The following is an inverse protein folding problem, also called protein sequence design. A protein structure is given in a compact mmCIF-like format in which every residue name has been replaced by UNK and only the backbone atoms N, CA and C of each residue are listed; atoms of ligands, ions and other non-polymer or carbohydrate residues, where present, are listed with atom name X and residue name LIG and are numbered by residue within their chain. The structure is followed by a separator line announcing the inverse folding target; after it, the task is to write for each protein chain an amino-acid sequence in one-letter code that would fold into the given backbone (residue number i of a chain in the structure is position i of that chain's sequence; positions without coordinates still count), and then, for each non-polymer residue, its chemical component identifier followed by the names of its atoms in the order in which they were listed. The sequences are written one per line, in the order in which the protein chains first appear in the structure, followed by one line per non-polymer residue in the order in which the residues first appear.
data_IF_894323238104
#
_entry.id   IF_894323238104
#
_cell.length_a   1.000
_cell.length_b   1.000
_cell.length_c   1.000
_cell.angle_alpha   90.00
_cell.angle_beta   90.00
_cell.angle_gamma   90.00
#
_symmetry.space_group_name_H-M   'P 1'
#
loop_
_entity.id
_entity.type
_entity.pdbx_description
1 polymer ?
#
# COMPACT_ATOMS: atom_id res chain seq x y z
N UNK A 1 -65.96 55.42 6.52
CA UNK A 1 -66.93 55.65 7.08
C UNK A 1 -67.97 54.28 6.40
N UNK A 2 -68.34 53.61 7.98
CA UNK A 2 -69.82 53.09 7.78
C UNK A 2 -71.10 54.36 7.79
N UNK A 3 -72.44 53.71 8.07
CA UNK A 3 -73.05 52.77 7.53
C UNK A 3 -74.11 52.93 7.12
N UNK A 4 -75.36 52.06 7.07
CA UNK A 4 -76.64 52.01 6.86
C UNK A 4 -77.13 51.10 6.43
N UNK A 5 -78.40 50.39 7.24
CA UNK A 5 -79.44 50.43 7.83
C UNK A 5 -80.44 49.20 8.29
N UNK A 6 -81.02 49.60 9.33
CA UNK A 6 -82.43 48.75 9.45
C UNK A 6 -83.00 47.53 9.49
N UNK A 7 -83.44 46.87 10.47
CA UNK A 7 -84.88 47.13 11.13
C UNK A 7 -85.29 46.15 12.13
N UNK A 8 -85.84 46.70 13.19
CA UNK A 8 -86.96 46.27 14.23
C UNK A 8 -87.56 45.12 14.24
N UNK A 9 -88.51 44.68 15.35
CA UNK A 9 -88.21 44.25 16.16
C UNK A 9 -89.16 42.80 16.53
N UNK A 10 -89.00 42.52 18.02
CA UNK A 10 -89.88 41.22 18.24
C UNK A 10 -89.72 41.03 19.47
N UNK A 11 -91.19 41.07 20.48
CA UNK A 11 -91.08 41.15 21.82
C UNK A 11 -91.23 39.30 22.32
N UNK A 12 -90.84 39.39 23.91
CA UNK A 12 -90.55 38.66 25.17
C UNK A 12 -91.53 37.85 24.96
N UNK A 13 -91.27 36.34 25.14
CA UNK A 13 -91.73 35.72 26.90
C UNK A 13 -91.10 34.57 27.15
N UNK A 14 -90.50 34.35 28.67
CA UNK A 14 -89.44 33.44 29.44
C UNK A 14 -89.75 32.44 29.78
N UNK A 15 -88.21 31.62 29.64
CA UNK A 15 -88.09 30.71 30.38
C UNK A 15 -89.28 29.43 31.52
N UNK A 16 -88.76 28.54 31.01
CA UNK A 16 -88.53 27.14 31.95
C UNK A 16 -87.44 26.25 31.60
N UNK A 17 -86.61 25.99 32.85
CA UNK A 17 -85.35 25.27 32.55
C UNK A 17 -85.89 23.57 32.65
N UNK A 18 -85.55 22.59 31.68
CA UNK A 18 -85.63 21.47 32.40
C UNK A 18 -83.74 20.78 31.93
N UNK A 19 -83.16 20.46 33.43
CA UNK A 19 -82.25 20.39 33.66
C UNK A 19 -81.82 19.25 33.39
N UNK A 20 -81.71 18.12 32.07
CA UNK A 20 -81.66 16.73 31.81
C UNK A 20 -80.28 16.18 32.16
N UNK A 21 -80.00 14.65 32.81
CA UNK A 21 -79.03 14.61 33.14
C UNK A 21 -78.16 14.08 32.00
N UNK A 22 -77.12 14.67 32.08
CA UNK A 22 -75.53 13.88 30.85
C UNK A 22 -74.75 13.29 31.41
N UNK A 23 -74.74 12.01 31.65
CA UNK A 23 -73.58 11.04 31.67
C UNK A 23 -72.57 10.78 31.31
N UNK A 24 -71.36 12.12 31.08
CA UNK A 24 -70.52 11.78 30.22
C UNK A 24 -69.65 10.65 30.74
N UNK A 25 -69.54 9.61 29.69
CA UNK A 25 -68.69 8.70 30.13
C UNK A 25 -67.12 9.35 29.91
N UNK A 26 -66.22 9.95 30.84
CA UNK A 26 -64.76 9.89 30.69
C UNK A 26 -64.53 9.06 30.51
N UNK A 27 -63.52 8.33 29.69
CA UNK A 27 -62.43 7.25 29.39
C UNK A 27 -61.17 8.00 29.47
N UNK A 28 -60.54 8.19 30.89
CA UNK A 28 -59.43 8.77 31.83
C UNK A 28 -58.34 7.11 31.22
N UNK A 29 -57.35 7.30 30.24
CA UNK A 29 -56.22 6.92 30.17
C UNK A 29 -55.51 8.01 30.95
N UNK A 30 -55.23 8.09 32.40
CA UNK A 30 -54.16 8.39 32.91
C UNK A 30 -53.19 7.81 33.14
N UNK A 31 -52.08 8.11 31.93
CA UNK A 31 -50.63 7.74 32.09
C UNK A 31 -49.87 8.90 32.80
N UNK A 32 -49.96 8.62 34.40
CA UNK A 32 -48.80 9.11 35.16
C UNK A 32 -47.51 9.73 34.35
N UNK A 33 -47.31 10.80 34.03
CA UNK A 33 -46.23 11.52 33.49
C UNK A 33 -44.68 10.72 33.66
N UNK A 34 -44.05 10.09 33.40
CA UNK A 34 -42.62 9.78 34.11
C UNK A 34 -42.06 11.16 34.29
N UNK A 35 -41.42 10.78 36.10
CA UNK A 35 -41.22 11.94 36.58
C UNK A 35 -40.10 12.65 35.76
N UNK A 36 -39.70 14.49 35.24
CA UNK A 36 -38.75 14.43 34.90
C UNK A 36 -37.26 14.14 34.29
N UNK A 37 -37.28 13.77 36.07
CA UNK A 37 -35.55 13.29 36.32
C UNK A 37 -35.62 11.52 35.50
N UNK A 38 -36.44 11.21 35.46
CA UNK A 38 -36.23 9.46 35.32
C UNK A 38 -36.51 9.50 33.70
N UNK A 39 -36.86 10.63 33.04
CA UNK A 39 -36.88 11.06 31.59
C UNK A 39 -35.75 11.07 31.05
N UNK A 40 -34.85 11.55 31.69
CA UNK A 40 -33.92 12.63 31.54
C UNK A 40 -32.71 11.24 31.62
N UNK A 41 -32.37 10.45 33.07
CA UNK A 41 -32.08 9.82 33.29
C UNK A 41 -32.02 8.35 32.04
N UNK A 42 -33.09 8.16 31.89
CA UNK A 42 -33.25 7.44 30.39
C UNK A 42 -32.82 7.60 29.22
N UNK A 43 -32.98 8.93 28.66
CA UNK A 43 -32.06 9.52 27.79
C UNK A 43 -31.08 10.03 27.97
N UNK A 44 -30.53 10.69 28.65
CA UNK A 44 -29.19 10.42 28.95
C UNK A 44 -27.98 9.00 29.03
N UNK A 45 -28.54 7.59 30.38
CA UNK A 45 -28.08 6.61 29.59
C UNK A 45 -28.23 6.09 28.77
N UNK A 46 -29.50 6.28 27.38
CA UNK A 46 -29.85 5.79 26.22
C UNK A 46 -28.49 6.15 25.51
N UNK A 47 -28.20 7.69 25.37
CA UNK A 47 -27.42 8.35 25.01
C UNK A 47 -25.53 8.16 24.99
N UNK A 48 -25.27 7.75 26.20
CA UNK A 48 -24.14 7.15 26.55
C UNK A 48 -23.94 6.28 25.98
N UNK A 49 -24.36 5.17 26.15
CA UNK A 49 -24.36 3.66 25.71
C UNK A 49 -24.54 3.80 24.00
N UNK A 50 -25.34 4.40 23.42
CA UNK A 50 -25.18 4.79 21.92
C UNK A 50 -24.39 5.26 21.31
N UNK A 51 -23.64 5.93 22.18
CA UNK A 51 -22.69 6.83 21.96
C UNK A 51 -20.84 5.83 21.77
N UNK A 52 -21.22 5.41 23.21
CA UNK A 52 -19.83 4.72 23.44
C UNK A 52 -19.99 3.15 22.64
N UNK A 53 -21.23 2.52 22.46
CA UNK A 53 -21.48 1.19 21.01
C UNK A 53 -20.98 2.20 19.83
N UNK A 54 -21.68 3.19 19.85
CA UNK A 54 -21.07 3.90 18.05
C UNK A 54 -19.45 3.95 18.26
N UNK A 55 -18.60 4.44 18.83
CA UNK A 55 -17.48 4.52 18.84
C UNK A 55 -16.40 3.30 19.17
N UNK A 56 -16.86 2.26 19.80
CA UNK A 56 -16.40 0.82 19.54
C UNK A 56 -16.86 0.41 17.63
N UNK A 57 -18.10 0.30 17.57
CA UNK A 57 -18.18 0.40 16.09
C UNK A 57 -17.44 1.56 14.82
N UNK A 58 -17.18 2.22 15.67
CA UNK A 58 -16.54 3.05 14.36
C UNK A 58 -15.00 2.94 14.44
N UNK A 59 -14.39 2.54 15.84
CA UNK A 59 -12.87 2.49 15.63
C UNK A 59 -12.42 0.88 15.72
N UNK A 60 -13.40 0.04 14.93
CA UNK A 60 -13.18 -1.04 15.00
C UNK A 60 -12.81 -0.81 12.76
N UNK A 61 -12.15 -0.91 12.40
CA UNK A 61 -11.67 -1.07 10.99
C UNK A 61 -12.72 -1.84 10.11
N UNK A 62 -12.66 -3.19 10.71
CA UNK A 62 -14.04 -4.37 9.89
C UNK A 62 -15.14 -3.79 9.62
N UNK A 63 -15.65 -2.70 10.75
CA UNK A 63 -16.89 -2.39 10.95
C UNK A 63 -17.56 -2.05 9.28
N UNK A 64 -18.67 -2.01 8.77
CA UNK A 64 -19.74 -2.00 7.48
C UNK A 64 -19.50 -0.74 7.79
N UNK A 65 -19.76 0.08 8.54
CA UNK A 65 -19.71 1.49 8.19
C UNK A 65 -18.72 1.97 7.14
N UNK A 66 -17.44 1.62 7.50
CA UNK A 66 -15.85 2.00 6.97
C UNK A 66 -16.12 1.77 5.01
N UNK A 67 -16.32 0.54 4.44
CA UNK A 67 -16.60 -0.17 3.73
C UNK A 67 -17.84 0.53 2.94
N UNK A 68 -19.09 0.34 3.67
CA UNK A 68 -20.26 0.34 2.76
C UNK A 68 -20.67 2.05 2.63
N UNK A 69 -20.26 2.95 3.41
CA UNK A 69 -20.71 4.37 3.80
C UNK A 69 -19.76 5.01 3.56
N UNK A 70 -18.78 5.13 4.55
CA UNK A 70 -17.65 6.45 4.38
C UNK A 70 -16.52 6.41 3.58
N UNK A 71 -16.30 5.13 2.63
CA UNK A 71 -15.42 5.40 1.92
C UNK A 71 -16.06 5.48 0.67
N UNK A 72 -17.30 4.89 0.24
CA UNK A 72 -18.56 5.32 -0.65
C UNK A 72 -18.58 6.69 -0.86
N UNK A 73 -18.82 7.47 0.55
CA UNK A 73 -19.00 8.47 0.40
C UNK A 73 -17.57 9.73 -0.08
N UNK A 74 -16.06 9.18 0.24
CA UNK A 74 -15.16 9.95 0.54
C UNK A 74 -15.33 9.73 -1.19
N UNK A 75 -15.92 8.73 -1.76
CA UNK A 75 -15.10 8.19 -3.30
C UNK A 75 -16.01 9.00 -4.12
N UNK A 76 -17.77 9.54 -4.06
CA UNK A 76 -18.23 10.36 -4.71
C UNK A 76 -18.91 11.43 -4.26
N UNK A 77 -18.31 11.75 -3.33
CA UNK A 77 -18.83 13.23 -2.41
C UNK A 77 -17.41 14.17 -2.76
N UNK A 78 -16.17 13.80 -2.97
CA UNK A 78 -14.81 14.56 -3.27
C UNK A 78 -13.97 14.18 -4.27
N UNK A 79 -13.96 15.07 -4.87
CA UNK A 79 -12.16 14.57 -6.15
C UNK A 79 -11.26 13.51 -5.05
N UNK A 80 -11.10 12.61 -5.92
CA UNK A 80 -9.74 11.72 -5.61
C UNK A 80 -8.51 11.93 -5.25
N UNK A 81 -7.92 13.68 -5.15
CA UNK A 81 -6.97 13.84 -4.33
C UNK A 81 -7.43 14.50 -2.99
N UNK A 82 -8.24 15.29 -3.06
CA UNK A 82 -9.11 15.51 -1.76
C UNK A 82 -9.22 14.58 -0.83
N UNK A 83 -9.89 13.59 -1.50
CA UNK A 83 -10.85 12.32 -0.42
C UNK A 83 -9.26 11.56 0.26
N UNK A 84 -8.40 11.37 -0.69
CA UNK A 84 -7.48 10.48 -0.46
C UNK A 84 -6.23 11.60 0.52
N UNK A 85 -6.52 12.83 0.83
CA UNK A 85 -5.46 13.66 1.29
C UNK A 85 -6.65 13.72 3.16
N UNK A 86 -8.07 13.44 2.80
CA UNK A 86 -8.84 13.44 3.78
C UNK A 86 -8.38 12.23 4.79
N UNK A 87 -8.25 11.02 4.38
CA UNK A 87 -8.31 10.08 4.60
C UNK A 87 -6.99 9.73 4.98
N UNK A 88 -5.48 10.47 4.94
CA UNK A 88 -4.46 10.58 5.38
C UNK A 88 -4.74 11.47 6.44
N UNK A 89 -5.18 12.48 6.48
CA UNK A 89 -5.56 13.27 8.06
C UNK A 89 -5.92 12.92 8.62
N UNK A 90 -7.13 12.22 8.86
CA UNK A 90 -7.73 11.29 9.28
C UNK A 90 -7.12 10.11 10.32
N UNK A 91 -5.81 9.51 9.22
CA UNK A 91 -4.94 8.34 9.89
C UNK A 91 -3.74 9.00 10.51
N UNK A 92 -3.62 10.22 10.71
CA UNK A 92 -2.55 10.50 11.42
C UNK A 92 -3.23 11.33 12.66
N UNK A 93 -4.49 11.87 12.58
CA UNK A 93 -5.23 12.33 13.70
C UNK A 93 -5.18 11.10 15.19
N UNK A 94 -4.78 9.93 15.04
CA UNK A 94 -4.95 9.65 16.29
C UNK A 94 -6.85 8.86 16.52
N UNK A 95 -7.67 9.57 15.26
CA UNK A 95 -9.07 9.17 15.35
C UNK A 95 -9.51 8.13 14.20
N UNK A 96 -8.37 8.08 13.47
CA UNK A 96 -8.71 6.41 12.46
C UNK A 96 -8.99 5.21 13.73
N UNK A 97 -9.90 4.49 12.52
CA UNK A 97 -10.30 3.09 12.65
C UNK A 97 -9.11 2.03 13.28
N UNK A 98 -8.80 0.96 14.12
CA UNK A 98 -8.00 -0.18 14.56
C UNK A 98 -8.08 -1.27 13.85
N UNK A 99 -7.29 -2.24 13.79
CA UNK A 99 -7.57 -3.54 13.38
C UNK A 99 -7.45 -3.78 14.82
N UNK A 100 -8.51 -4.52 15.65
CA UNK A 100 -8.60 -4.93 16.70
C UNK A 100 -8.05 -6.80 17.38
N UNK A 101 -7.94 -7.55 16.21
CA UNK A 101 -7.30 -8.99 15.96
C UNK A 101 -5.82 -8.62 15.71
N UNK A 102 -5.57 -9.99 16.46
CA UNK A 102 -4.19 -10.35 16.07
C UNK A 102 -4.03 -10.84 15.06
N UNK A 103 -3.12 -10.94 14.76
CA UNK A 103 -3.07 -11.78 13.15
C UNK A 103 -2.33 -13.59 13.50
N UNK A 104 -3.70 -13.93 12.13
CA UNK A 104 -3.28 -15.53 12.24
C UNK A 104 -1.11 -16.42 12.43
N UNK A 105 -1.02 -17.53 13.11
CA UNK A 105 -0.04 -18.36 13.07
C UNK A 105 0.57 -18.19 11.59
N UNK A 106 -0.26 -18.72 10.69
CA UNK A 106 0.11 -19.03 9.08
C UNK A 106 0.16 -18.51 8.82
N UNK A 107 -0.19 -17.09 8.95
CA UNK A 107 0.44 -16.43 8.22
C UNK A 107 1.72 -15.38 8.07
N UNK A 108 2.25 -15.93 9.11
CA UNK A 108 4.07 -15.20 9.52
C UNK A 108 4.53 -15.46 7.95
N UNK A 109 4.87 -14.82 7.96
CA UNK A 109 6.19 -14.44 6.69
C UNK A 109 7.19 -13.90 7.25
N UNK A 110 8.27 -14.54 6.44
CA UNK A 110 9.75 -14.28 6.27
C UNK A 110 10.61 -13.59 5.10
N UNK A 111 11.25 -12.40 5.58
CA UNK A 111 12.02 -11.63 4.54
C UNK A 111 13.12 -11.23 4.96
N UNK A 112 14.34 -11.70 4.40
CA UNK A 112 16.08 -11.46 4.82
C UNK A 112 16.21 -12.14 6.11
N UNK A 113 15.38 -13.21 6.49
CA UNK A 113 15.93 -14.00 7.84
C UNK A 113 14.67 -13.11 8.84
N UNK A 114 13.82 -11.85 8.30
CA UNK A 114 13.54 -10.85 9.68
C UNK A 114 11.69 -11.40 9.32
N UNK A 115 11.32 -11.65 10.33
CA UNK A 115 10.11 -12.25 10.82
C UNK A 115 8.94 -10.95 10.53
N UNK A 116 7.78 -11.09 9.53
CA UNK A 116 6.77 -10.33 9.69
C UNK A 116 5.40 -10.78 10.34
N UNK A 117 4.61 -10.49 11.05
CA UNK A 117 3.45 -10.57 11.66
C UNK A 117 2.56 -11.27 10.69
N UNK A 118 2.25 -10.99 9.42
CA UNK A 118 1.51 -10.86 8.02
C UNK A 118 2.25 -10.57 6.71
N UNK A 119 2.06 -11.24 5.65
CA UNK A 119 2.63 -11.32 4.82
C UNK A 119 2.09 -9.97 3.88
N UNK A 120 1.19 -9.28 4.48
CA UNK A 120 0.55 -7.90 3.83
C UNK A 120 0.70 -6.53 3.65
N UNK A 121 1.35 -6.18 3.06
CA UNK A 121 1.91 -4.51 2.94
C UNK A 121 1.07 -3.45 2.52
N UNK A 122 1.47 -2.12 2.57
CA UNK A 122 0.71 -1.02 1.72
C UNK A 122 1.84 -0.59 1.04
N UNK A 123 1.85 -0.30 -0.41
CA UNK A 123 2.33 -0.08 -1.90
C UNK A 123 2.99 1.92 -0.99
N UNK A 124 3.91 1.66 -1.82
CA UNK A 124 4.28 3.49 -2.25
C UNK A 124 3.43 4.11 -2.66
N UNK A 125 2.87 5.49 -2.25
CA UNK A 125 2.25 6.36 -2.80
C UNK A 125 0.93 7.11 -2.72
N UNK A 126 0.56 5.99 -1.19
CA UNK A 126 -0.53 6.40 -0.65
C UNK A 126 -0.35 7.23 0.58
N UNK A 127 0.86 6.88 1.43
CA UNK A 127 1.53 8.37 2.23
C UNK A 127 3.15 8.61 1.98
N UNK A 128 2.59 9.60 0.95
CA UNK A 128 4.03 10.11 -0.06
C UNK A 128 4.90 10.56 1.26
N UNK A 129 4.59 11.30 2.02
CA UNK A 129 5.70 12.59 2.90
C UNK A 129 5.45 11.90 4.84
N UNK A 130 5.21 10.50 4.78
CA UNK A 130 5.43 9.70 6.03
C UNK A 130 4.52 10.83 7.81
N UNK A 131 2.74 10.95 6.89
CA UNK A 131 2.39 11.25 7.73
C UNK A 131 1.60 10.60 8.51
N UNK A 132 0.95 9.59 8.35
CA UNK A 132 -0.09 8.33 8.79
C UNK A 132 0.78 7.13 9.18
N UNK A 133 2.34 6.98 9.36
CA UNK A 133 2.75 5.91 9.74
C UNK A 133 1.82 5.01 10.58
N UNK A 134 2.46 5.62 11.31
CA UNK A 134 1.39 4.65 12.86
C UNK A 134 -0.14 4.11 12.51
N UNK A 135 -0.84 5.59 12.04
CA UNK A 135 -2.39 4.87 11.47
C UNK A 135 -2.43 3.78 10.44
N UNK A 136 -1.49 3.83 9.92
CA UNK A 136 -1.50 2.67 8.77
C UNK A 136 -0.93 1.38 9.68
N UNK A 137 -0.18 1.20 10.11
CA UNK A 137 0.35 -0.27 10.86
C UNK A 137 -0.63 -0.33 11.78
N UNK A 138 -1.73 0.34 12.36
CA UNK A 138 -2.57 0.44 13.19
C UNK A 138 -3.77 -0.14 12.53
N UNK A 139 -4.16 -0.27 11.60
CA UNK A 139 -4.59 -1.01 10.66
C UNK A 139 -4.89 -2.42 9.50
N UNK A 140 -3.26 -3.05 10.59
CA UNK A 140 -3.00 -4.14 10.28
C UNK A 140 -2.10 -4.81 9.18
N UNK A 141 -1.46 -3.52 8.86
CA UNK A 141 0.14 -4.05 8.08
C UNK A 141 1.13 -4.18 8.79
N UNK A 142 1.66 -5.22 8.25
CA UNK A 142 3.21 -6.03 8.75
C UNK A 142 4.58 -4.65 7.97
N UNK A 143 3.99 -4.22 6.67
CA UNK A 143 4.69 -3.60 5.97
C UNK A 143 4.14 -2.06 5.23
N UNK A 144 4.91 -1.19 6.10
CA UNK A 144 4.48 0.09 5.26
C UNK A 144 5.44 0.43 4.46
N UNK A 145 4.93 1.41 2.86
CA UNK A 145 5.92 2.05 2.08
C UNK A 145 5.64 3.63 1.83
N UNK A 146 6.21 4.34 2.55
CA UNK A 146 5.77 5.73 2.08
C UNK A 146 6.45 6.62 1.12
N UNK A 147 6.64 7.63 0.32
CA UNK A 147 6.89 8.21 -0.55
C UNK A 147 6.14 7.87 -2.37
N UNK A 148 6.78 7.60 -3.10
CA UNK A 148 8.28 7.89 -3.57
C UNK A 148 8.41 9.70 -3.25
N UNK A 149 9.42 9.86 -2.19
CA UNK A 149 9.94 11.05 -1.66
C UNK A 149 11.39 11.87 -2.58
N UNK A 150 11.40 12.76 -2.93
CA UNK A 150 12.50 13.20 -4.07
C UNK A 150 13.35 14.17 -2.73
N UNK A 151 14.46 14.51 -3.19
CA UNK A 151 15.36 15.70 -3.04
C UNK A 151 14.96 16.91 -2.20
N UNK A 152 14.49 17.82 -3.04
CA UNK A 152 13.60 18.93 -3.03
C UNK A 152 12.07 18.74 -2.94
N UNK A 153 11.37 19.46 -2.20
CA UNK A 153 10.57 19.70 -2.83
C UNK A 153 9.51 19.57 -3.71
N UNK A 154 8.95 19.52 -4.58
CA UNK A 154 7.99 19.67 -5.62
C UNK A 154 6.43 19.43 -6.34
N UNK A 155 5.83 20.08 -6.47
CA UNK A 155 3.96 20.24 -6.37
C UNK A 155 3.65 18.88 -7.26
N UNK A 156 4.47 18.11 -7.74
CA UNK A 156 4.06 17.06 -8.91
C UNK A 156 3.67 18.05 -10.42
N UNK A 157 2.78 16.77 -10.87
CA UNK A 157 2.08 17.60 -11.77
C UNK A 157 0.57 18.11 -12.35
N UNK A 158 0.07 19.31 -13.01
CA UNK A 158 -1.00 19.44 -12.80
C UNK A 158 -1.93 18.56 -12.74
N UNK A 159 -3.36 19.22 -11.51
CA UNK A 159 -4.80 18.39 -11.58
C UNK A 159 -5.67 18.96 -13.04
N UNK A 160 -6.83 17.97 -12.80
CA UNK A 160 -6.60 16.43 -11.96
C UNK A 160 -5.72 16.08 -12.48
N UNK A 161 -5.76 14.79 -11.68
CA UNK A 161 -4.19 13.76 -12.01
C UNK A 161 -4.81 12.24 -11.51
N UNK A 162 -5.55 12.09 -10.92
CA UNK A 162 -5.96 10.99 -10.18
C UNK A 162 -7.20 10.81 -10.59
N UNK A 163 -7.76 9.30 -11.13
CA UNK A 163 -9.14 9.30 -11.95
C UNK A 163 -9.42 7.90 -11.15
N UNK A 164 -10.63 7.84 -10.99
CA UNK A 164 -11.42 7.08 -10.19
C UNK A 164 -11.83 6.10 -11.43
N UNK A 165 -12.15 4.95 -11.77
CA UNK A 165 -12.50 3.92 -12.45
C UNK A 165 -13.39 2.96 -11.58
N UNK A 166 -14.79 2.96 -11.18
CA UNK A 166 -15.03 2.30 -9.93
C UNK A 166 -15.72 0.95 -10.75
N UNK A 167 -16.34 0.89 -12.26
CA UNK A 167 -16.92 -0.24 -12.66
C UNK A 167 -15.76 -1.22 -12.88
N UNK A 168 -14.45 -0.69 -12.49
CA UNK A 168 -13.22 -1.65 -13.37
C UNK A 168 -12.36 -1.59 -11.98
N UNK A 169 -12.90 -1.26 -10.83
CA UNK A 169 -11.98 -1.10 -9.52
C UNK A 169 -11.14 -0.92 -9.53
N UNK A 170 -10.48 -0.03 -10.51
CA UNK A 170 -9.38 0.83 -10.76
C UNK A 170 -9.18 1.74 -10.56
N UNK A 171 -7.51 2.57 -10.62
CA UNK A 171 -7.57 4.30 -10.71
C UNK A 171 -6.06 4.09 -11.70
N UNK A 172 -6.48 4.95 -12.63
CA UNK A 172 -5.57 6.00 -13.14
C UNK A 172 -5.06 7.38 -12.56
N UNK A 173 -3.41 7.23 -12.68
CA UNK A 173 -2.88 8.48 -12.26
C UNK A 173 -1.42 8.80 -12.82
N UNK A 174 -1.30 10.27 -12.81
CA UNK A 174 0.05 11.61 -13.57
C UNK A 174 0.15 12.17 -12.49
N UNK A 175 0.62 11.47 -11.31
CA UNK A 175 0.92 12.71 -10.20
C UNK A 175 2.64 13.52 -10.52
N UNK A 176 3.42 12.54 -10.90
CA UNK A 176 4.59 12.88 -10.81
C UNK A 176 5.37 13.20 -9.94
N UNK A 177 5.27 12.48 -8.57
CA UNK A 177 6.13 12.42 -7.43
C UNK A 177 6.28 14.01 -6.68
N UNK A 178 4.75 14.51 -6.46
CA UNK A 178 4.34 15.23 -5.20
C UNK A 178 5.03 14.92 -4.21
N UNK A 179 5.93 15.36 -3.78
CA UNK A 179 6.77 15.54 -2.63
C UNK A 179 7.24 16.45 -1.72
N UNK A 180 7.33 16.65 -0.17
CA UNK A 180 7.54 17.65 0.37
C UNK A 180 9.21 17.99 0.37
N UNK A 181 9.74 17.10 0.34
CA UNK A 181 11.40 17.16 0.27
C UNK A 181 11.70 16.03 1.61
N UNK A 182 13.32 15.59 1.34
CA UNK A 182 13.99 14.74 1.88
C UNK A 182 13.66 15.44 3.43
N UNK A 183 13.97 17.01 3.72
CA UNK A 183 13.56 17.33 5.16
C UNK A 183 12.56 17.13 6.44
N UNK A 184 11.43 17.47 5.33
CA UNK A 184 10.29 17.20 5.73
C UNK A 184 9.58 15.81 6.30
N UNK A 185 10.32 15.46 5.69
CA UNK A 185 9.70 13.74 5.77
C UNK A 185 10.79 12.97 7.03
N UNK A 186 12.29 13.52 6.40
CA UNK A 186 13.23 12.72 8.21
C UNK A 186 13.26 14.01 8.96
N UNK A 187 12.10 14.72 9.16
CA UNK A 187 11.86 15.23 10.28
C UNK A 187 10.74 14.82 11.50
N UNK A 188 9.74 14.26 10.42
CA UNK A 188 8.58 13.65 10.70
C UNK A 188 9.15 11.86 11.35
N UNK A 189 10.02 10.91 10.68
CA UNK A 189 10.65 10.04 10.46
C UNK A 189 10.92 10.33 12.48
N UNK A 190 12.36 11.31 12.40
CA UNK A 190 12.45 11.15 13.52
C UNK A 190 11.66 11.69 15.03
N UNK A 191 10.90 12.37 14.63
CA UNK A 191 9.68 12.61 15.74
C UNK A 191 9.46 11.33 16.12
N UNK A 192 8.98 10.18 15.23
CA UNK A 192 8.38 9.52 15.81
C UNK A 192 8.62 8.23 17.05
N UNK A 193 10.54 8.43 16.96
CA UNK A 193 11.51 8.32 17.79
C UNK A 193 11.56 8.61 18.93
N UNK A 194 11.14 9.70 19.31
CA UNK A 194 11.16 10.50 20.24
C UNK A 194 10.67 9.62 21.61
N UNK A 195 9.53 9.38 21.50
CA UNK A 195 8.44 8.84 22.47
C UNK A 195 9.05 7.81 22.87
N UNK A 196 9.70 6.79 22.13
CA UNK A 196 10.29 5.45 22.68
C UNK A 196 11.20 5.47 23.77
N UNK A 197 11.32 4.48 25.09
CA UNK A 197 12.64 4.24 25.71
C UNK A 197 13.58 4.07 24.43
N UNK A 198 14.99 4.36 25.18
CA UNK A 198 16.15 3.92 24.34
C UNK A 198 16.13 2.89 23.66
N UNK A 199 15.76 3.34 22.02
CA UNK A 199 15.36 2.19 21.15
C UNK A 199 16.95 1.08 20.90
N UNK A 200 16.56 -0.11 21.34
CA UNK A 200 17.49 -1.32 21.43
C UNK A 200 18.54 -1.00 19.67
N UNK A 201 19.75 -1.24 19.93
CA UNK A 201 20.07 -0.88 18.60
C UNK A 201 19.71 -1.89 17.89
N UNK A 202 18.76 -3.20 17.89
CA UNK A 202 18.23 -4.11 16.74
C UNK A 202 16.88 -3.50 16.75
N UNK A 203 16.13 -2.75 17.18
CA UNK A 203 14.87 -2.17 16.97
C UNK A 203 14.73 -2.10 15.16
N UNK A 204 13.51 -2.08 14.74
CA UNK A 204 13.20 -1.81 13.05
C UNK A 204 12.77 -0.65 13.24
N UNK A 205 13.42 0.07 12.78
CA UNK A 205 12.24 1.87 12.44
C UNK A 205 11.07 2.07 11.56
N UNK A 206 10.58 0.95 11.54
CA UNK A 206 8.86 0.60 11.82
C UNK A 206 8.14 1.27 13.34
N UNK A 207 9.83 0.84 14.42
CA UNK A 207 9.35 0.85 15.57
C UNK A 207 8.01 -0.43 16.05
N UNK A 208 8.02 -1.07 15.36
CA UNK A 208 7.25 -2.47 16.08
C UNK A 208 7.48 -3.49 15.30
N UNK A 209 7.38 -4.22 16.78
CA UNK A 209 7.42 -6.24 16.45
C UNK A 209 6.57 -6.56 15.17
N UNK A 210 7.75 -6.98 14.41
CA UNK A 210 6.86 -7.65 13.28
C UNK A 210 6.71 -7.49 11.96
N UNK A 211 7.12 -5.61 12.02
CA UNK A 211 7.05 -4.88 10.90
C UNK A 211 8.36 -4.25 10.23
N UNK A 212 7.85 -3.68 8.95
CA UNK A 212 8.95 -3.17 8.53
C UNK A 212 8.36 -1.82 7.69
N UNK A 213 9.41 -0.83 8.16
CA UNK A 213 9.15 0.91 7.44
C UNK A 213 9.74 0.60 6.42
N UNK A 214 9.26 0.94 4.99
CA UNK A 214 10.12 0.87 3.92
C UNK A 214 10.26 2.54 3.23
N UNK A 215 11.23 3.54 2.35
CA UNK A 215 10.92 4.39 2.47
C UNK A 215 11.27 4.70 0.50
N UNK A 216 10.45 5.31 0.15
CA UNK A 216 10.49 4.89 -0.74
C UNK A 216 10.93 5.94 -2.00
N UNK A 217 12.50 5.84 -2.69
CA UNK A 217 12.91 7.45 -3.17
C UNK A 217 12.52 7.18 -4.47
N UNK A 218 12.66 8.94 -4.99
CA UNK A 218 11.91 9.49 -6.27
C UNK A 218 12.99 10.20 -6.46
N UNK A 219 13.02 10.41 -7.57
CA UNK A 219 14.27 11.98 -7.89
C UNK A 219 13.19 12.87 -8.63
N UNK A 220 13.91 14.00 -8.55
CA UNK A 220 13.29 15.43 -8.97
C UNK A 220 12.80 15.67 -10.16
N UNK A 221 11.97 16.28 -11.02
CA UNK A 221 11.95 16.63 -12.42
C UNK A 221 12.57 16.86 -13.25
N UNK A 222 13.47 18.07 -12.28
CA UNK A 222 14.59 18.86 -12.64
C UNK A 222 15.81 18.40 -12.68
N UNK A 223 16.21 17.10 -11.97
CA UNK A 223 17.34 16.45 -12.17
C UNK A 223 17.95 15.65 -13.51
N UNK A 224 19.07 15.84 -13.85
CA UNK A 224 19.29 14.99 -14.91
C UNK A 224 19.34 13.63 -14.66
N UNK A 225 18.55 13.17 -15.98
CA UNK A 225 18.18 12.02 -15.78
C UNK A 225 18.62 10.80 -15.20
N UNK A 226 20.08 10.45 -16.16
CA UNK A 226 21.40 9.33 -16.28
C UNK A 226 21.59 9.94 -14.38
N UNK A 227 21.80 11.06 -13.86
CA UNK A 227 22.49 11.20 -12.25
C UNK A 227 21.49 10.36 -11.32
N UNK A 228 22.65 9.67 -10.55
CA UNK A 228 22.25 9.07 -9.69
C UNK A 228 21.93 9.39 -8.13
N UNK A 229 22.42 10.71 -7.97
CA UNK A 229 22.67 11.97 -7.17
C UNK A 229 21.17 11.57 -5.85
N UNK A 230 20.04 12.04 -6.78
CA UNK A 230 19.31 11.89 -6.20
C UNK A 230 18.46 10.59 -5.26
N UNK A 231 18.89 9.37 -5.69
CA UNK A 231 18.73 8.09 -5.07
C UNK A 231 19.96 7.94 -3.65
N UNK A 232 21.07 8.69 -4.23
CA UNK A 232 22.27 8.69 -3.22
C UNK A 232 22.20 9.64 -2.26
N UNK A 233 21.28 10.64 -2.32
CA UNK A 233 21.14 11.61 -1.05
C UNK A 233 19.84 11.04 -0.47
N UNK A 234 18.76 9.91 -0.88
CA UNK A 234 17.55 9.58 -0.16
C UNK A 234 18.35 8.47 0.47
N UNK A 235 19.60 7.85 0.19
CA UNK A 235 19.87 6.92 0.98
C UNK A 235 21.02 7.43 2.15
N UNK A 236 21.57 8.84 2.44
CA UNK A 236 22.12 9.16 2.81
C UNK A 236 21.74 9.66 3.97
N UNK A 237 19.94 10.08 3.69
CA UNK A 237 19.44 10.91 4.46
C UNK A 237 18.58 9.83 5.10
N UNK A 238 17.86 9.06 4.55
CA UNK A 238 16.40 7.95 5.22
C UNK A 238 17.59 6.66 5.46
N UNK A 239 18.66 6.46 5.32
CA UNK A 239 19.18 5.13 5.27
C UNK A 239 18.90 4.87 7.47
N UNK A 240 19.60 5.78 8.65
CA UNK A 240 19.15 5.34 9.57
C UNK A 240 17.35 5.61 9.88
N UNK A 241 16.79 5.82 9.35
CA UNK A 241 15.30 5.80 9.49
C UNK A 241 14.21 5.17 8.70
N UNK A 242 14.95 4.05 8.23
CA UNK A 242 13.97 3.27 7.72
C UNK A 242 14.72 2.03 7.31
N UNK A 243 13.62 0.31 7.19
CA UNK A 243 14.47 -0.93 7.40
C UNK A 243 14.61 -1.23 6.01
N UNK A 244 13.68 -0.39 5.10
CA UNK A 244 14.27 -1.01 3.45
C UNK A 244 14.08 0.70 2.81
N UNK A 245 14.86 1.13 2.05
CA UNK A 245 15.06 1.77 0.96
C UNK A 245 14.62 1.06 -0.61
N UNK A 246 13.40 1.64 -1.01
CA UNK A 246 12.91 1.37 -2.29
C UNK A 246 13.50 2.44 -3.98
N UNK A 247 14.07 1.89 -4.63
CA UNK A 247 14.66 2.51 -5.58
C UNK A 247 13.67 3.03 -6.35
N UNK A 248 12.95 3.53 -7.03
CA UNK A 248 11.97 3.54 -7.84
C UNK A 248 12.23 4.31 -9.81
N UNK A 249 12.20 3.39 -10.13
CA UNK A 249 12.74 3.44 -11.62
C UNK A 249 11.84 3.66 -12.35
N UNK A 250 10.32 3.21 -11.82
CA UNK A 250 9.10 2.56 -13.20
C UNK A 250 8.07 2.98 -12.89
N UNK A 251 8.15 4.57 -12.55
CA UNK A 251 6.71 5.39 -12.39
C UNK A 251 6.64 6.06 -13.76
N UNK A 252 5.49 6.25 -15.19
CA UNK A 252 5.41 6.39 -16.26
C UNK A 252 5.16 7.75 -15.83
N UNK A 253 4.92 8.59 -14.98
CA UNK A 253 4.57 9.90 -14.67
C UNK A 253 5.50 11.04 -15.18
N UNK A 254 7.06 10.39 -15.14
CA UNK A 254 8.03 11.59 -14.74
C UNK A 254 8.68 10.74 -16.10
N UNK A 255 8.86 11.75 -16.88
CA UNK A 255 9.70 11.72 -18.86
C UNK A 255 10.70 10.91 -18.41
N UNK A 256 10.77 9.73 -19.18
CA UNK A 256 12.33 9.06 -19.35
C UNK A 256 12.96 8.11 -18.53
N UNK A 257 12.17 8.42 -16.85
CA UNK A 257 12.51 7.40 -15.79
C UNK A 257 12.46 6.10 -15.92
N UNK A 258 11.89 5.41 -16.92
CA UNK A 258 11.56 3.85 -17.04
C UNK A 258 12.83 3.52 -17.92
N UNK A 259 13.59 4.64 -18.56
CA UNK A 259 14.47 4.02 -19.26
C UNK A 259 15.78 3.67 -18.35
N UNK A 260 15.81 4.02 -17.37
CA UNK A 260 17.03 3.97 -16.08
C UNK A 260 16.83 2.51 -15.92
N UNK A 261 15.60 1.55 -16.45
CA UNK A 261 15.34 0.12 -16.42
C UNK A 261 16.34 -0.48 -17.13
N UNK A 262 17.03 0.22 -18.39
CA UNK A 262 18.08 -0.32 -19.38
C UNK A 262 19.44 -1.01 -19.07
N UNK A 263 19.90 -2.20 -19.00
CA UNK A 263 20.96 -2.74 -18.28
C UNK A 263 21.91 -1.47 -17.67
N UNK A 264 22.67 -0.63 -18.89
CA UNK A 264 23.86 -0.16 -18.81
C UNK A 264 23.75 1.24 -17.73
N UNK A 265 22.15 1.99 -17.54
CA UNK A 265 21.82 2.90 -17.18
C UNK A 265 21.34 2.01 -15.52
N UNK A 266 21.06 0.85 -15.49
CA UNK A 266 20.92 0.32 -14.48
C UNK A 266 21.92 -0.24 -13.00
N UNK A 267 22.79 -0.54 -13.85
CA UNK A 267 24.31 -0.87 -13.07
C UNK A 267 24.97 -0.02 -13.00
N UNK A 268 24.98 1.15 -12.88
CA UNK A 268 25.69 2.69 -12.91
C UNK A 268 25.21 2.83 -11.56
N UNK A 269 23.16 2.96 -11.61
CA UNK A 269 22.11 3.47 -10.66
C UNK A 269 22.36 2.81 -9.37
N UNK A 270 22.60 1.01 -9.56
CA UNK A 270 22.38 0.49 -8.24
C UNK A 270 23.94 0.69 -7.80
N UNK A 271 25.30 0.55 -8.57
CA UNK A 271 26.19 0.67 -7.87
C UNK A 271 26.40 1.94 -7.00
N UNK A 272 25.76 2.68 -7.37
CA UNK A 272 26.23 4.07 -6.74
C UNK A 272 25.42 4.33 -5.39
N UNK A 273 24.46 3.56 -5.47
CA UNK A 273 22.96 3.62 -4.48
C UNK A 273 23.64 2.57 -3.30
N UNK A 274 24.28 1.70 -3.64
CA UNK A 274 24.67 0.32 -3.07
C UNK A 274 26.29 1.02 -2.25
N UNK A 275 26.86 1.30 -2.89
CA UNK A 275 27.98 2.35 -2.58
C UNK A 275 27.19 2.92 -1.15
N UNK A 276 26.67 3.72 -1.65
CA UNK A 276 26.15 4.87 -0.28
C UNK A 276 25.83 4.48 0.55
N UNK A 277 24.69 3.06 0.36
CA UNK A 277 24.62 2.32 1.63
C UNK A 277 25.61 1.50 2.53
N UNK A 278 26.43 1.65 1.63
CA UNK A 278 27.67 0.47 2.42
C UNK A 278 28.28 1.64 3.17
N UNK A 279 28.65 3.09 2.86
CA UNK A 279 29.38 3.72 2.95
C UNK A 279 28.86 4.94 4.39
N UNK A 280 27.49 4.26 5.02
CA UNK A 280 26.77 4.64 5.80
C UNK A 280 27.18 4.30 6.99
N UNK A 281 27.67 5.10 8.02
CA UNK A 281 27.92 4.90 9.21
C UNK A 281 27.13 4.04 10.81
N UNK A 282 26.70 3.24 10.03
CA UNK A 282 25.76 2.16 10.96
C UNK A 282 26.48 0.65 11.23
N UNK A 283 26.20 0.29 12.00
CA UNK A 283 26.11 -1.43 11.96
C UNK A 283 25.60 -1.96 10.45
N UNK A 284 26.16 -3.54 10.38
CA UNK A 284 25.77 -4.14 9.11
C UNK A 284 24.56 -4.61 9.29
N UNK A 285 23.72 -4.79 10.88
CA UNK A 285 22.45 -5.01 10.91
C UNK A 285 20.93 -4.08 10.79
N UNK A 286 21.75 -2.66 11.11
CA UNK A 286 21.45 -1.25 10.87
C UNK A 286 21.36 -0.96 9.15
N UNK A 287 22.27 -1.09 8.54
CA UNK A 287 21.44 -0.59 7.02
C UNK A 287 20.46 -1.10 6.49
N UNK A 288 19.78 -0.41 5.87
CA UNK A 288 18.75 -0.17 5.34
C UNK A 288 18.88 -1.66 4.53
N UNK A 289 17.98 -2.50 3.32
CA UNK A 289 18.27 -3.54 2.70
C UNK A 289 17.37 -2.18 1.46
N UNK A 290 17.93 -2.38 0.13
CA UNK A 290 17.72 -1.77 -0.82
C UNK A 290 16.94 -2.81 -1.61
N UNK A 291 16.03 -1.97 -2.54
CA UNK A 291 15.27 -3.01 -3.61
C UNK A 291 14.86 -1.81 -4.62
N UNK A 292 14.58 -2.69 -5.43
CA UNK A 292 14.64 -1.84 -6.91
C UNK A 292 12.78 -2.14 -7.07
N UNK A 293 12.01 -1.44 -7.37
CA UNK A 293 10.73 -1.12 -8.01
C UNK A 293 10.66 -1.32 -9.67
N UNK A 294 10.19 -2.29 -10.07
CA UNK A 294 9.82 -2.24 -11.66
C UNK A 294 8.46 -1.88 -12.04
N UNK A 295 8.56 -1.62 -13.23
CA UNK A 295 7.42 -1.76 -13.95
C UNK A 295 6.97 -3.14 -14.63
N UNK A 296 5.33 -2.82 -14.87
CA UNK A 296 5.06 -4.03 -15.49
C UNK A 296 4.92 -4.16 -17.20
N UNK A 297 5.25 -2.73 -17.68
CA UNK A 297 5.79 -2.66 -19.35
C UNK A 297 7.02 -3.36 -19.50
N UNK A 298 7.33 -4.39 -19.14
CA UNK A 298 8.91 -4.93 -19.72
C UNK A 298 8.36 -6.17 -20.61
N UNK A 299 9.56 -6.21 -21.76
CA UNK A 299 9.04 -7.13 -22.61
C UNK A 299 10.07 -8.44 -21.23
N UNK A 300 9.42 -10.19 -21.86
CA UNK A 300 10.66 -11.05 -21.07
C UNK A 300 12.46 -10.81 -21.40
N UNK A 301 12.55 -10.60 -22.51
CA UNK A 301 13.66 -10.25 -22.07
C UNK A 301 14.32 -9.08 -21.61
N UNK A 302 13.82 -7.77 -21.64
CA UNK A 302 14.32 -6.81 -20.39
C UNK A 302 14.13 -7.33 -18.97
N UNK A 303 13.41 -8.17 -18.57
CA UNK A 303 13.16 -9.09 -16.96
C UNK A 303 14.21 -9.66 -16.86
N UNK A 304 15.30 -10.34 -17.74
CA UNK A 304 16.45 -11.47 -17.97
C UNK A 304 16.99 -10.62 -17.73
N UNK A 305 17.51 -9.04 -18.72
CA UNK A 305 18.63 -8.67 -18.24
C UNK A 305 18.52 -7.78 -16.93
N UNK A 306 17.65 -7.56 -16.71
CA UNK A 306 17.43 -6.52 -15.33
C UNK A 306 17.59 -7.51 -14.25
N UNK A 307 17.17 -8.87 -14.34
CA UNK A 307 17.82 -10.00 -12.97
C UNK A 307 18.84 -10.37 -13.22
N UNK A 308 19.68 -10.04 -14.32
CA UNK A 308 20.98 -10.48 -14.47
C UNK A 308 21.87 -9.12 -13.36
N UNK A 309 21.18 -8.09 -13.61
CA UNK A 309 22.28 -6.51 -12.96
C UNK A 309 21.81 -6.79 -11.49
N UNK A 310 20.67 -7.20 -10.90
CA UNK A 310 19.95 -7.52 -9.45
C UNK A 310 20.51 -8.48 -8.76
N UNK A 311 21.50 -9.49 -9.81
CA UNK A 311 22.17 -10.33 -8.81
C UNK A 311 23.52 -9.78 -8.63
N UNK A 312 24.04 -9.18 -9.78
CA UNK A 312 25.84 -8.61 -9.52
C UNK A 312 25.64 -7.15 -8.75
N UNK A 313 24.45 -6.96 -8.69
CA UNK A 313 24.57 -5.35 -7.99
C UNK A 313 25.18 -5.02 -6.27
N UNK A 314 24.06 -6.32 -5.98
CA UNK A 314 24.18 -6.10 -4.27
C UNK A 314 22.87 -5.25 -3.72
N UNK A 315 21.72 -5.10 -4.27
CA UNK A 315 20.50 -4.93 -4.13
C UNK A 315 19.97 -6.56 -3.32
N UNK A 316 19.08 -6.11 -2.32
CA UNK A 316 18.88 -7.60 -1.59
C UNK A 316 17.45 -7.76 -2.23
N UNK A 317 16.47 -6.83 -2.88
CA UNK A 317 15.46 -7.59 -3.56
C UNK A 317 14.87 -7.04 -4.23
N UNK A 318 13.05 -7.25 -4.82
CA UNK A 318 12.78 -6.46 -5.85
C UNK A 318 10.95 -7.02 -5.89
N UNK A 319 10.46 -5.21 -6.26
CA UNK A 319 9.53 -5.21 -6.23
C UNK A 319 8.84 -4.92 -7.14
N UNK A 320 7.69 -5.99 -8.07
CA UNK A 320 7.04 -5.90 -8.84
C UNK A 320 5.49 -5.75 -8.88
N UNK A 321 4.69 -4.92 -9.05
CA UNK A 321 4.89 -3.80 -10.26
C UNK A 321 4.74 -2.59 -9.71
N UNK A 322 5.09 -1.86 -10.26
CA UNK A 322 4.45 -0.37 -10.50
C UNK A 322 3.16 -0.23 -11.30
N UNK A 323 2.72 0.66 -12.01
CA UNK A 323 1.55 0.54 -12.38
C UNK A 323 2.12 0.77 -13.97
N UNK A 324 0.86 0.20 -14.82
CA UNK A 324 0.76 -0.14 -16.05
C UNK A 324 0.47 1.80 -17.31
N UNK A 325 1.08 1.24 -18.29
CA UNK A 325 0.72 2.30 -19.35
C UNK A 325 -0.22 1.74 -20.39
N UNK A 326 -0.65 0.43 -20.25
CA UNK A 326 -1.08 -0.11 -21.28
C UNK A 326 -2.43 -0.32 -20.77
N UNK A 327 -3.41 -0.17 -21.55
CA UNK A 327 -4.98 0.17 -21.33
C UNK A 327 -5.49 -1.86 -22.00
N UNK A 328 -5.92 -2.67 -20.85
CA UNK A 328 -6.49 -3.88 -21.34
C UNK A 328 -7.71 -3.92 -22.02
N UNK A 329 -8.12 -4.71 -22.74
CA UNK A 329 -9.12 -4.58 -22.94
C UNK A 329 -10.33 -5.12 -22.34
N UNK A 330 -11.33 -4.14 -22.06
CA UNK A 330 -12.77 -4.45 -20.69
C UNK A 330 -12.74 -3.64 -19.93
N UNK A 331 -11.57 -2.60 -20.34
CA UNK A 331 -11.66 -0.87 -19.08
C UNK A 331 -13.10 -0.96 -19.52
N UNK A 332 -14.26 -0.14 -18.93
CA UNK A 332 -15.59 -0.06 -19.20
C UNK A 332 -15.82 1.96 -18.90
N UNK A 333 -15.39 2.01 -17.49
CA UNK A 333 -15.11 3.43 -17.34
C UNK A 333 -15.03 4.43 -18.40
N UNK A 334 -15.64 5.68 -18.55
CA UNK A 334 -14.83 6.61 -19.24
C UNK A 334 -13.35 7.10 -18.90
N UNK A 335 -12.82 7.20 -17.75
CA UNK A 335 -11.69 7.94 -17.58
C UNK A 335 -10.53 6.94 -18.24
N UNK A 336 -11.24 5.36 -18.87
CA UNK A 336 -10.17 4.61 -19.35
C UNK A 336 -8.85 5.29 -20.35
N UNK A 337 -9.79 6.52 -20.88
CA UNK A 337 -9.01 7.18 -21.80
C UNK A 337 -7.79 8.10 -21.37
N UNK A 338 -8.21 8.37 -20.00
CA UNK A 338 -6.99 9.24 -18.94
C UNK A 338 -5.25 9.01 -19.37
N UNK A 339 -4.37 10.06 -19.45
CA UNK A 339 -2.90 9.75 -19.10
C UNK A 339 -2.48 9.11 -18.26
N UNK A 340 -1.68 8.74 -18.05
CA UNK A 340 -1.16 7.87 -16.55
C UNK A 340 -1.07 6.81 -16.90
N UNK A 341 -0.62 5.86 -14.98
CA UNK A 341 -0.46 4.86 -14.67
C UNK A 341 -1.90 4.21 -14.49
N UNK A 342 -2.69 3.12 -14.91
CA UNK A 342 -3.23 2.12 -14.66
C UNK A 342 -3.17 1.19 -13.21
N UNK A 343 -3.52 1.19 -12.71
CA UNK A 343 -3.81 0.59 -11.20
C UNK A 343 -5.20 -0.74 -11.09
N UNK A 344 -4.92 -1.61 -10.11
CA UNK A 344 -6.50 -2.61 -9.75
C UNK A 344 -6.24 -3.60 -10.85
N UNK A 345 -7.13 -4.63 -10.54
CA UNK A 345 -7.42 -6.11 -11.17
C UNK A 345 -6.57 -6.11 -12.50
N UNK A 346 -7.05 -5.06 -13.12
CA UNK A 346 -6.59 -5.15 -14.67
C UNK A 346 -4.93 -5.31 -14.75
N UNK A 347 -4.32 -5.01 -14.05
CA UNK A 347 -2.92 -5.05 -13.80
C UNK A 347 -2.17 -6.54 -13.30
N UNK A 348 -3.39 -7.43 -12.65
CA UNK A 348 -2.35 -8.26 -12.14
C UNK A 348 -2.01 -9.20 -12.87
N UNK A 349 -2.19 -9.60 -13.85
CA UNK A 349 -2.18 -10.89 -15.10
C UNK A 349 -0.74 -10.14 -15.53
N UNK A 350 0.08 -8.90 -15.82
CA UNK A 350 0.92 -8.45 -16.22
C UNK A 350 2.12 -8.20 -15.18
N UNK A 351 1.66 -8.05 -13.73
CA UNK A 351 2.69 -7.81 -12.90
C UNK A 351 2.91 -9.21 -12.42
N UNK A 352 2.15 -10.31 -12.30
CA UNK A 352 2.14 -12.06 -12.29
C UNK A 352 3.22 -12.21 -13.31
N UNK A 353 3.17 -11.93 -14.58
CA UNK A 353 4.21 -12.30 -15.66
C UNK A 353 5.23 -12.10 -15.42
N UNK A 354 6.01 -10.43 -14.93
CA UNK A 354 6.88 -10.22 -14.30
C UNK A 354 7.68 -10.81 -14.00
N UNK A 355 6.37 -11.08 -12.50
CA UNK A 355 7.10 -11.45 -11.42
C UNK A 355 8.00 -13.50 -11.32
N UNK A 356 7.35 -14.13 -12.35
CA UNK A 356 7.69 -15.19 -12.82
C UNK A 356 9.01 -15.47 -13.22
N UNK A 357 8.88 -14.47 -14.43
CA UNK A 357 10.18 -13.90 -15.53
C UNK A 357 11.34 -14.01 -14.55
N UNK A 358 11.04 -13.19 -13.79
CA UNK A 358 11.97 -12.66 -12.30
C UNK A 358 12.45 -13.79 -11.65
N UNK A 359 11.24 -14.30 -11.38
CA UNK A 359 11.64 -15.37 -9.99
C UNK A 359 12.60 -16.36 -10.27
N UNK A 360 12.00 -17.10 -11.86
CA UNK A 360 13.33 -18.05 -12.86
C UNK A 360 14.03 -17.46 -12.99
N UNK A 361 14.55 -16.50 -12.55
CA UNK A 361 15.96 -15.29 -13.29
C UNK A 361 17.09 -15.00 -11.97
N UNK A 362 16.18 -15.39 -10.47
CA UNK A 362 16.53 -14.46 -9.53
C UNK A 362 17.11 -15.97 -8.65
N UNK A 363 18.37 -16.16 -7.54
CA UNK A 363 18.27 -17.15 -6.49
C UNK A 363 17.52 -17.09 -5.75
N UNK A 364 16.82 -17.70 -5.04
CA UNK A 364 15.52 -17.68 -4.07
C UNK A 364 16.38 -16.34 -2.65
N UNK A 365 17.37 -16.61 -2.73
CA UNK A 365 18.32 -15.30 -1.68
C UNK A 365 17.76 -14.03 -1.95
N UNK A 366 17.08 -13.54 -2.87
CA UNK A 366 16.92 -11.98 -3.58
C UNK A 366 14.97 -12.28 -3.43
N UNK A 367 14.74 -12.01 -2.80
CA UNK A 367 13.26 -12.24 -2.43
C UNK A 367 12.32 -11.00 -3.66
N UNK A 368 10.67 -11.23 -3.66
CA UNK A 368 10.42 -10.60 -4.52
C UNK A 368 9.11 -10.29 -4.03
N UNK A 369 8.90 -8.93 -4.17
CA UNK A 369 7.57 -8.63 -3.27
C UNK A 369 6.56 -8.29 -4.47
N UNK A 370 5.37 -9.01 -4.05
CA UNK A 370 4.20 -8.61 -5.45
C UNK A 370 3.63 -7.67 -5.13
N UNK A 371 2.92 -6.77 -6.00
CA UNK A 371 2.13 -5.40 -6.14
C UNK A 371 1.64 -5.36 -7.38
N UNK A 372 0.03 -5.13 -7.95
CA UNK A 372 -0.56 -4.66 -8.54
C UNK A 372 -1.85 -5.76 -8.66
N UNK A 373 -3.50 -5.08 -8.34
CA UNK A 373 -4.46 -5.72 -8.64
C UNK A 373 -4.77 -6.42 -7.80
N UNK A 374 -4.01 -7.01 -6.59
CA UNK A 374 -4.80 -7.47 -5.05
C UNK A 374 -5.83 -6.83 -4.58
N UNK A 375 -6.95 -7.81 -4.24
CA UNK A 375 -8.23 -7.51 -4.08
C UNK A 375 -8.39 -8.88 -2.99
N UNK A 376 -7.92 -9.80 -3.02
CA UNK A 376 -8.25 -10.92 -2.40
C UNK A 376 -7.24 -12.05 -0.84
N UNK A 377 -7.34 -12.59 -0.72
CA UNK A 377 -7.06 -12.92 -0.13
C UNK A 377 -5.95 -14.51 -0.80
N UNK A 378 -7.17 -14.98 -1.87
CA UNK A 378 -6.88 -15.61 -2.99
C UNK A 378 -6.42 -15.11 -3.77
N UNK A 379 -6.23 -13.50 -3.73
CA UNK A 379 -5.01 -12.97 -5.10
C UNK A 379 -3.50 -13.00 -4.28
N UNK A 380 -3.82 -12.75 -3.39
CA UNK A 380 -1.98 -12.87 -2.34
C UNK A 380 -2.07 -13.89 -2.49
N UNK A 381 -2.55 -15.20 -2.13
CA UNK A 381 -1.88 -16.33 -2.44
C UNK A 381 -1.29 -16.80 -4.22
N UNK A 382 -2.15 -16.60 -4.97
CA UNK A 382 -1.31 -16.61 -6.41
C UNK A 382 0.04 -15.64 -6.63
N UNK A 383 0.57 -14.63 -5.62
CA UNK A 383 1.20 -14.22 -5.90
C UNK A 383 2.65 -14.81 -4.90
N UNK A 384 1.96 -15.49 -3.82
CA UNK A 384 3.21 -16.26 -2.95
C UNK A 384 3.25 -17.56 -3.91
N UNK A 385 2.32 -18.14 -4.63
CA UNK A 385 2.69 -19.72 -5.28
C UNK A 385 3.46 -19.05 -6.96
N UNK A 386 4.15 -18.08 -6.93
CA UNK A 386 4.76 -17.37 -8.18
C UNK A 386 6.15 -17.26 -7.52
N UNK A 387 6.18 -16.91 -6.57
CA UNK A 387 7.50 -16.84 -5.56
C UNK A 387 7.42 -15.21 -4.92
N UNK A 388 6.89 -14.82 -4.63
CA UNK A 388 6.40 -13.48 -3.85
C UNK A 388 6.49 -14.13 -2.53
N UNK A 389 7.56 -13.45 -1.52
CA UNK A 389 7.68 -13.27 -0.24
C UNK A 389 6.65 -12.24 0.45
N UNK A 390 6.30 -11.24 -0.06
CA UNK A 390 5.36 -10.46 0.53
C UNK A 390 4.56 -10.25 -0.41
N UNK A 391 3.04 -9.57 -0.22
CA UNK A 391 2.53 -8.20 -0.73
C UNK A 391 2.24 -7.06 -0.97
N UNK A 392 2.04 -6.35 -1.61
CA UNK A 392 1.25 -4.75 -1.18
C UNK A 392 -0.26 -4.64 -2.32
N UNK A 393 -0.73 -3.76 -1.30
CA UNK A 393 -2.11 -3.22 -1.75
C UNK A 393 -1.89 -1.80 -1.89
N UNK A 394 -3.13 -1.35 -2.79
CA UNK A 394 -2.98 0.01 -3.04
C UNK A 394 -4.57 0.58 -3.42
N UNK A 395 -4.68 0.35 -4.34
CA UNK A 395 -6.24 0.16 -5.39
C UNK A 395 -7.46 0.09 -4.45
N UNK A 396 -6.74 -1.63 -4.04
CA UNK A 396 -8.35 -2.04 -3.10
C UNK A 396 -8.39 -1.50 -2.10
N UNK A 397 -7.62 -0.80 -1.53
CA UNK A 397 -7.56 -0.40 0.13
C UNK A 397 -7.97 0.57 0.07
N UNK A 398 -7.98 1.62 -0.87
CA UNK A 398 -8.72 2.92 -1.92
C UNK A 398 -10.12 2.42 -1.90
N UNK A 399 -10.69 1.44 -2.53
CA UNK A 399 -12.35 1.53 -2.72
C UNK A 399 -12.70 0.18 -1.66
N UNK A 400 -12.63 -0.19 -0.66
CA UNK A 400 -12.64 -1.07 -0.16
C UNK A 400 -12.64 -0.61 1.65
N UNK A 401 -11.79 0.17 1.58
CA UNK A 401 -11.27 1.38 2.82
C UNK A 401 -10.64 0.40 3.95
N UNK A 402 -10.85 1.03 5.03
CA UNK A 402 -10.01 0.62 6.36
C UNK A 402 -9.54 -0.69 6.40
N UNK A 403 -10.62 -1.33 6.35
CA UNK A 403 -10.55 -3.06 6.72
C UNK A 403 -10.36 -3.87 5.87
N UNK A 404 -9.72 -3.39 4.68
CA UNK A 404 -9.41 -4.02 3.27
C UNK A 404 -8.23 -5.07 4.18
N UNK A 405 -7.18 -4.46 4.34
CA UNK A 405 -5.62 -5.54 5.14
C UNK A 405 -6.58 -7.00 5.64
N UNK A 406 -7.21 -5.96 7.06
CA UNK A 406 -7.64 -7.41 7.88
C UNK A 406 -8.50 -8.46 6.87
N UNK A 407 -9.24 -8.16 5.92
CA UNK A 407 -10.29 -8.89 5.05
C UNK A 407 -9.13 -9.90 4.35
N UNK A 408 -8.10 -8.95 3.73
CA UNK A 408 -7.26 -9.80 3.04
C UNK A 408 -6.96 -10.94 3.30
N UNK A 409 -6.16 -10.62 5.09
CA UNK A 409 -5.88 -11.85 5.45
C UNK A 409 -6.37 -12.71 6.53
N UNK A 410 -7.77 -12.70 6.62
CA UNK A 410 -8.82 -13.26 7.24
C UNK A 410 -9.15 -14.41 6.06
N UNK A 411 -9.55 -13.89 4.66
CA UNK A 411 -9.29 -15.04 3.62
C UNK A 411 -8.25 -15.23 3.51
N UNK A 412 -7.41 -15.04 3.43
CA UNK A 412 -5.87 -15.80 2.95
C UNK A 412 -5.48 -17.27 4.45
N UNK A 413 -6.21 -16.78 5.51
CA UNK A 413 -5.95 -17.26 6.27
C UNK A 413 -6.31 -18.51 6.65
N UNK A 414 -8.14 -18.90 6.23
CA UNK A 414 -8.88 -19.72 5.93
C UNK A 414 -8.54 -20.88 4.64
N UNK A 415 -7.89 -19.92 3.20
CA UNK A 415 -7.19 -20.81 2.18
C UNK A 415 -6.39 -21.86 3.00
N UNK A 416 -5.25 -20.95 3.20
CA UNK A 416 -4.10 -21.60 4.29
C UNK A 416 -4.23 -22.63 4.74
N UNK A 417 -5.43 -22.51 6.13
CA UNK A 417 -5.72 -23.62 7.02
C UNK A 417 -6.48 -24.72 6.28
N UNK A 418 -7.37 -24.95 5.04
CA UNK A 418 -7.84 -25.68 4.31
C UNK A 418 -7.19 -26.30 3.82
N UNK A 419 -5.98 -25.87 3.19
CA UNK A 419 -4.96 -26.41 2.35
C UNK A 419 -4.15 -26.76 3.39
N UNK A 420 -4.08 -27.09 4.71
CA UNK A 420 -3.54 -27.57 5.60
C UNK A 420 -1.81 -27.28 5.71
N UNK A 421 -1.44 -26.05 4.90
CA UNK A 421 -0.06 -25.00 4.86
C UNK A 421 0.05 -23.64 5.42
N UNK A 422 1.10 -23.24 5.55
CA UNK A 422 1.57 -21.96 5.92
C UNK A 422 1.76 -20.78 4.86
N UNK A 423 1.87 -19.69 5.36
CA UNK A 423 2.33 -18.26 3.81
C UNK A 423 3.98 -19.03 3.67
N UNK A 424 4.65 -19.33 4.84
CA UNK A 424 6.12 -19.37 4.58
C UNK A 424 6.44 -21.00 3.67
N UNK A 425 5.71 -21.93 3.71
CA UNK A 425 5.46 -23.32 3.08
C UNK A 425 5.26 -22.68 1.44
N UNK A 426 4.40 -22.57 1.63
CA UNK A 426 3.93 -21.73 0.19
C UNK A 426 4.97 -21.17 -0.67
N UNK A 427 5.14 -20.01 0.12
CA UNK A 427 6.46 -19.60 -0.78
C UNK A 427 8.08 -20.19 -0.64
N UNK A 428 8.47 -21.00 0.24
CA UNK A 428 9.64 -21.84 0.16
C UNK A 428 9.36 -22.76 -0.79
N UNK A 429 8.19 -23.75 -0.95
CA UNK A 429 8.07 -24.39 -2.25
C UNK A 429 8.04 -23.59 -3.57
N UNK A 430 6.99 -22.77 -3.74
CA UNK A 430 7.20 -21.64 -5.01
C UNK A 430 8.56 -21.53 -5.21
N UNK A 431 9.08 -20.60 -4.26
CA UNK A 431 10.96 -19.99 -4.50
C UNK A 431 11.79 -21.43 -4.99
N UNK A 432 11.52 -22.73 -4.30
CA UNK A 432 12.89 -23.70 -4.40
C UNK A 432 12.50 -24.36 -5.38
N UNK A 433 11.29 -24.33 -6.74
CA UNK A 433 10.85 -25.12 -7.43
C UNK A 433 11.26 -24.00 -8.86
N UNK A 434 10.52 -22.75 -8.62
CA UNK A 434 10.93 -21.78 -9.28
C UNK A 434 12.28 -20.70 -9.73
N UNK A 435 12.98 -20.98 -8.55
CA UNK A 435 14.15 -19.74 -8.56
C UNK A 435 15.21 -20.30 -9.43
N UNK A 436 16.01 -19.23 -9.71
CA UNK A 436 17.38 -19.59 -10.54
C UNK A 436 18.27 -20.22 -9.27
N UNK A 437 18.54 -21.83 -9.86
CA UNK A 437 19.84 -22.55 -9.31
C UNK A 437 21.06 -22.07 -9.18
N UNK A 438 22.08 -21.98 -8.81
CA UNK A 438 23.16 -21.73 -8.00
C UNK A 438 23.63 -23.08 -8.79
N UNK A 439 24.89 -22.19 -10.32
CA UNK A 439 25.82 -23.14 -10.71
C UNK A 439 26.09 -24.14 -9.62
N UNK A 440 25.73 -24.83 -9.74
CA UNK A 440 26.63 -26.41 -8.96
C UNK A 440 28.07 -26.08 -9.12
N UNK A 441 29.04 -26.50 -8.23
CA UNK A 441 30.42 -26.47 -8.52
C UNK A 441 31.12 -27.17 -9.49
N UNK A 442 29.91 -28.15 -10.24
CA UNK A 442 30.32 -29.46 -11.53
C UNK A 442 30.11 -28.38 -12.63
N UNK A 443 29.27 -27.55 -12.52
CA UNK A 443 29.00 -27.10 -14.07
C UNK A 443 30.40 -25.48 -14.24
N UNK A 444 30.66 -24.91 -13.20
CA UNK A 444 31.51 -24.05 -13.05
C UNK A 444 33.37 -25.12 -13.41
N UNK A 445 33.50 -26.17 -12.56
CA UNK A 445 34.47 -26.88 -12.88
C UNK A 445 34.78 -27.62 -14.44
N UNK A 446 33.50 -27.97 -15.03
CA UNK A 446 33.53 -28.55 -16.58
C UNK A 446 33.19 -27.14 -17.36
N UNK A 447 32.97 -25.87 -17.33
CA UNK A 447 33.22 -24.96 -18.11
C UNK A 447 35.01 -24.29 -17.67
N UNK A 448 35.08 -24.38 -16.22
CA UNK A 448 36.85 -24.48 -16.78
C UNK A 448 38.07 -25.48 -16.88
N UNK A 449 36.95 -26.15 -16.88
CA UNK A 449 37.83 -27.76 -17.67
C UNK A 449 37.73 -27.38 -19.27
N UNK A 450 36.81 -27.16 -19.88
CA UNK A 450 36.63 -26.75 -21.23
C UNK A 450 37.08 -25.05 -21.65
N UNK A 451 37.49 -24.17 -20.78
CA UNK A 451 38.51 -22.85 -21.26
C UNK A 451 40.12 -23.64 -20.77
N UNK A 452 40.40 -24.36 -20.26
CA UNK A 452 41.66 -24.58 -20.16
C UNK A 452 41.75 -25.46 -21.70
N UNK A 453 41.00 -26.57 -22.05
CA UNK A 453 41.02 -27.80 -23.28
C UNK A 453 41.52 -26.52 -24.54
N UNK A 454 40.34 -25.37 -24.38
CA UNK A 454 40.48 -24.85 -25.54
C UNK A 454 41.50 -23.75 -25.74
N UNK A 455 42.78 -23.51 -24.09
CA UNK A 455 43.46 -22.74 -23.86
C UNK A 455 44.56 -23.48 -24.55
N UNK A 456 45.14 -24.65 -24.16
CA UNK A 456 45.92 -25.55 -24.76
C UNK A 456 45.99 -25.78 -25.92
N UNK A 457 44.85 -26.10 -26.56
CA UNK A 457 44.94 -26.16 -28.18
C UNK A 457 45.06 -24.84 -28.72
N UNK A 458 45.20 -23.77 -28.24
CA UNK A 458 45.23 -22.31 -29.21
C UNK A 458 46.87 -22.29 -28.97
N UNK A 459 46.98 -22.98 -27.98
CA UNK A 459 49.13 -22.52 -27.56
C UNK A 459 49.04 -23.53 -28.34
N UNK A 460 49.18 -24.97 -28.20
CA UNK A 460 49.79 -26.00 -29.46
C UNK A 460 49.57 -25.80 -31.23
N UNK A 461 48.87 -24.98 -31.48
CA UNK A 461 48.24 -24.11 -32.81
C UNK A 461 49.73 -23.28 -32.67
N UNK A 462 49.62 -22.56 -31.68
CA UNK A 462 50.61 -21.40 -31.70
C UNK A 462 52.16 -22.20 -32.37
N UNK A 463 52.95 -23.01 -31.09
CA UNK A 463 53.62 -23.72 -31.16
C UNK A 463 54.15 -24.18 -32.95
N UNK A 464 53.13 -24.84 -33.18
CA UNK A 464 53.04 -25.00 -34.75
C UNK A 464 53.38 -24.19 -35.80
N UNK A 465 52.60 -22.62 -35.40
CA UNK A 465 53.22 -21.87 -36.23
C UNK A 465 54.50 -21.41 -35.82
N UNK A 466 54.84 -20.99 -35.33
CA UNK A 466 56.42 -20.80 -34.97
C UNK A 466 57.39 -21.93 -34.89
N UNK A 467 56.83 -23.09 -34.80
CA UNK A 467 57.78 -23.97 -35.50
C UNK A 467 57.90 -24.34 -36.94
N UNK A 468 57.43 -23.63 -37.53
CA UNK A 468 57.35 -23.18 -39.34
C UNK A 468 58.10 -22.07 -40.06
N UNK A 469 58.38 -20.66 -38.85
CA UNK A 469 59.78 -20.10 -39.14
C UNK A 469 60.99 -20.28 -39.09
#
# INVERSE_FOLDING_TARGET
MLPLRALRPGLRRPLVARHGVTAQRKASTSSSPVPFGLRTGIYATAFVLSSGLFAIYYFDCRSALHRYILTPLLRYGLDAESGHKLAVKVLKSGLAPKDPVPDDVVLEAEIWGTRCSNPVGLAAGFDKDGEAIDGLFDLGFSWVEIGSVTPKPQPGNPRPRVFHLPEDDSLINRYGFPSQGHAAVVTRLRARSVDEEPVSEAAPASLRPGSLLSVNLGKNKESPLESVDDFVRGVQVFGPHADVLVINVSSPNTPGLRNLQKRSHLGDLLAGVVQARNDLQASSSRKPKLMLKLSPDLTADDVREIAEVVRSSGVDGVIVSNTTISRPRGLTHPNKTEAGGLSGPPLKHLSLAVLRTLRSNLPESIPIIGCGGITSGADALDYARAGASMVQIYTHFGYDGVGACRRIKDELSDILRREGTTWKEVVSGAASEASLKADTNEAKEQSMQQLIEEAEDLCKLLDNLTGKL
#
